data_IF_178276788073
#
_entry.id   IF_178276788073
#
_cell.length_a   1.000
_cell.length_b   1.000
_cell.length_c   1.000
_cell.angle_alpha   90.00
_cell.angle_beta   90.00
_cell.angle_gamma   90.00
#
_symmetry.space_group_name_H-M   'P 1'
#
loop_
_entity.id
_entity.type
_entity.pdbx_description
1 polymer ?
#
# COMPACT_ATOMS: atom_id res chain seq x y z
N UNK A 1 -1.09 3.32 -2.03
CA UNK A 1 -2.41 3.32 -1.54
C UNK A 1 -3.44 2.04 -1.53
N UNK A 2 -3.79 1.92 -0.53
CA UNK A 2 -4.34 0.44 -0.48
C UNK A 2 -5.43 0.36 -0.50
N UNK A 3 -6.75 0.22 -1.11
CA UNK A 3 -8.64 0.47 -1.29
C UNK A 3 -9.08 -0.78 -0.76
N UNK A 4 -10.04 -0.58 0.49
CA UNK A 4 -10.70 -1.77 0.80
C UNK A 4 -11.88 -1.28 0.74
N UNK A 5 -13.06 -2.04 0.38
CA UNK A 5 -14.70 -2.38 0.71
C UNK A 5 -15.06 -3.33 0.95
N UNK A 6 -16.17 -3.35 1.92
CA UNK A 6 -16.39 -4.41 2.66
C UNK A 6 -18.40 -4.21 2.90
N UNK A 7 -18.86 -4.07 1.95
CA UNK A 7 -20.31 -3.67 2.10
C UNK A 7 -20.99 -4.13 3.34
N UNK A 8 -20.59 -5.71 3.34
CA UNK A 8 -21.54 -6.62 3.95
C UNK A 8 -21.21 -6.25 5.81
N UNK A 9 -20.17 -6.03 5.81
CA UNK A 9 -19.40 -6.22 7.45
C UNK A 9 -19.65 -4.50 8.18
N UNK A 10 -18.65 -3.72 7.23
CA UNK A 10 -18.76 -2.58 7.16
C UNK A 10 -19.60 -1.35 6.92
N UNK A 11 -20.44 -1.64 6.20
CA UNK A 11 -20.97 -0.66 4.96
C UNK A 11 -21.29 -0.23 3.95
N UNK A 12 -21.15 0.91 3.43
CA UNK A 12 -21.09 1.13 2.16
C UNK A 12 -19.75 2.14 2.01
N UNK A 13 -19.34 1.93 2.37
CA UNK A 13 -17.85 2.96 2.70
C UNK A 13 -16.32 2.12 2.13
N UNK A 14 -15.90 2.97 1.15
CA UNK A 14 -14.30 2.42 0.71
C UNK A 14 -13.13 2.95 2.17
N UNK A 15 -12.40 2.49 2.11
CA UNK A 15 -11.13 2.90 3.29
C UNK A 15 -9.92 2.29 2.30
N UNK A 16 -9.44 3.92 2.59
CA UNK A 16 -8.45 3.98 1.62
C UNK A 16 -6.92 4.24 2.69
N UNK A 17 -5.78 3.25 2.60
CA UNK A 17 -4.85 3.20 3.65
C UNK A 17 -3.95 3.79 2.88
N UNK A 18 -3.24 4.86 3.26
CA UNK A 18 -2.15 5.87 2.49
C UNK A 18 -1.09 5.17 3.36
N UNK A 19 -0.95 5.54 4.38
CA UNK A 19 0.25 5.05 5.12
C UNK A 19 0.14 3.98 6.44
N UNK A 20 0.84 3.84 6.97
CA UNK A 20 0.76 2.90 8.80
C UNK A 20 1.32 4.51 9.73
N UNK A 21 0.20 4.51 11.02
CA UNK A 21 0.55 5.49 11.62
C UNK A 21 1.56 5.04 12.47
N UNK A 22 1.95 3.74 12.68
CA UNK A 22 2.81 3.13 13.48
C UNK A 22 2.63 3.52 15.18
N UNK A 23 1.51 3.47 15.31
CA UNK A 23 0.63 3.87 16.45
C UNK A 23 0.91 5.26 17.34
N UNK A 24 1.21 5.91 16.55
CA UNK A 24 0.99 7.80 16.60
C UNK A 24 -0.47 8.32 16.61
N UNK A 25 -0.95 8.57 17.42
CA UNK A 25 -1.97 9.90 17.57
C UNK A 25 -2.21 9.91 16.25
N UNK A 26 -4.00 9.63 16.49
CA UNK A 26 -4.60 9.88 15.21
C UNK A 26 -5.98 11.20 15.56
N UNK A 27 -6.12 11.59 14.65
CA UNK A 27 -7.34 12.67 14.68
C UNK A 27 -7.87 12.81 12.95
N UNK A 28 -9.29 12.79 13.26
CA UNK A 28 -10.06 12.84 12.35
C UNK A 28 -10.75 14.01 12.06
N UNK A 29 -10.81 14.55 10.33
CA UNK A 29 -11.80 15.75 9.64
C UNK A 29 -12.84 15.20 9.07
N UNK A 30 -13.94 15.02 9.33
CA UNK A 30 -15.03 14.54 8.35
C UNK A 30 -15.62 16.09 7.46
N UNK A 31 -15.96 15.94 6.71
CA UNK A 31 -16.71 16.88 5.90
C UNK A 31 -17.54 16.03 5.01
N UNK A 32 -18.38 16.26 4.56
CA UNK A 32 -19.59 15.14 4.12
C UNK A 32 -19.71 14.13 3.79
N UNK A 33 -19.40 13.40 2.59
CA UNK A 33 -18.97 12.25 2.60
C UNK A 33 -17.76 11.53 2.89
N UNK A 34 -16.78 12.60 3.44
CA UNK A 34 -15.08 12.57 3.25
C UNK A 34 -14.63 12.21 5.22
N UNK A 35 -13.89 11.43 5.18
CA UNK A 35 -13.47 11.14 6.45
C UNK A 35 -12.08 11.32 5.87
N UNK A 36 -11.31 12.21 6.66
CA UNK A 36 -9.78 12.03 6.46
C UNK A 36 -8.93 11.85 7.67
N UNK A 37 -8.42 10.82 7.87
CA UNK A 37 -7.73 10.25 8.72
C UNK A 37 -5.81 10.92 9.03
N UNK A 38 -5.61 11.51 10.54
CA UNK A 38 -4.45 11.84 10.03
C UNK A 38 -3.32 12.21 10.90
N UNK A 39 -1.90 12.33 11.47
CA UNK A 39 -1.55 12.17 12.43
C UNK A 39 -1.45 13.68 13.15
N UNK A 40 -1.32 13.32 14.40
CA UNK A 40 -2.14 14.31 15.20
C UNK A 40 -0.86 15.66 15.40
N UNK A 41 0.38 15.25 15.07
CA UNK A 41 1.40 15.85 15.26
C UNK A 41 1.76 16.50 13.84
N UNK A 42 2.19 16.00 12.42
CA UNK A 42 2.57 16.64 11.64
C UNK A 42 1.74 16.75 10.89
N UNK A 43 0.04 16.16 11.33
CA UNK A 43 -0.98 16.53 10.22
C UNK A 43 -1.00 16.15 8.94
N UNK A 44 -0.07 15.37 8.85
CA UNK A 44 -0.21 14.09 7.23
C UNK A 44 -0.83 13.00 7.09
N UNK A 45 -1.74 12.86 6.20
CA UNK A 45 -2.91 11.88 5.78
C UNK A 45 -2.20 10.32 6.22
N UNK A 46 -2.84 9.70 7.07
CA UNK A 46 -2.64 8.16 7.32
C UNK A 46 -3.96 7.37 6.13
N UNK A 47 -4.99 8.04 6.31
CA UNK A 47 -5.79 6.62 5.73
C UNK A 47 -7.34 8.49 5.49
N UNK A 48 -7.95 7.83 4.59
CA UNK A 48 -9.24 8.07 3.85
C UNK A 48 -10.79 7.00 4.17
N UNK A 49 -11.65 8.16 4.70
CA UNK A 49 -12.94 7.14 4.28
C UNK A 49 -14.18 7.77 3.60
N UNK A 50 -14.40 7.07 2.84
CA UNK A 50 -15.40 7.82 1.56
C UNK A 50 -16.72 6.81 2.02
N UNK A 51 -17.65 7.50 2.40
CA UNK A 51 -19.26 7.00 2.84
C UNK A 51 -19.78 6.97 1.65
N UNK A 52 -20.70 6.46 1.45
CA UNK A 52 -21.95 6.02 0.85
C UNK A 52 -21.47 6.17 -0.77
N UNK A 53 -20.33 5.19 -1.35
CA UNK A 53 -19.37 5.46 -2.35
C UNK A 53 -20.11 4.83 -3.93
N UNK A 54 -21.09 3.90 -3.34
CA UNK A 54 -21.69 3.49 -4.47
C UNK A 54 -22.73 4.38 -5.36
N UNK A 55 -23.14 5.52 -4.09
CA UNK A 55 -23.57 6.72 -4.99
C UNK A 55 -22.70 7.61 -5.91
N UNK A 56 -20.90 7.31 -5.45
CA UNK A 56 -20.27 8.25 -6.61
C UNK A 56 -19.47 6.85 -7.96
N UNK A 57 -18.85 5.76 -7.52
CA UNK A 57 -18.52 4.89 -8.13
C UNK A 57 -19.26 3.03 -7.92
N UNK A 58 -19.12 2.12 -9.32
CA UNK A 58 -19.44 0.96 -8.89
C UNK A 58 -18.22 -0.13 -8.52
N UNK A 59 -18.42 -0.40 -7.14
CA UNK A 59 -17.95 -1.60 -6.64
C UNK A 59 -17.94 -2.78 -7.25
N UNK A 60 -17.15 -3.66 -7.01
CA UNK A 60 -17.34 -4.89 -7.42
C UNK A 60 -16.57 -5.82 -6.32
N UNK A 61 -17.31 -6.98 -5.67
CA UNK A 61 -16.33 -7.60 -4.77
C UNK A 61 -15.99 -6.90 -2.97
N UNK A 62 -15.35 -7.33 -2.76
CA UNK A 62 -15.06 -7.29 -0.93
C UNK A 62 -13.61 -7.49 -0.53
N UNK A 63 -13.39 -6.84 0.26
CA UNK A 63 -11.75 -6.92 1.00
C UNK A 63 -10.58 -6.38 0.25
N UNK A 64 -9.43 -6.27 -0.51
CA UNK A 64 -8.75 -5.37 -0.90
C UNK A 64 -9.71 -5.14 -2.79
N UNK A 65 -9.43 -3.83 -3.25
CA UNK A 65 -10.30 -3.44 -4.47
C UNK A 65 -8.75 -3.02 -5.34
N UNK A 66 -8.81 -2.94 -6.40
CA UNK A 66 -8.72 -2.33 -7.39
C UNK A 66 -9.20 -1.59 -8.32
N UNK A 67 -9.35 -0.02 -8.22
CA UNK A 67 -9.77 1.09 -8.42
C UNK A 67 -9.55 1.69 -9.89
N UNK A 68 -10.21 1.66 -11.05
CA UNK A 68 -9.92 2.23 -11.92
C UNK A 68 -8.92 3.94 -12.13
N UNK A 69 -8.17 4.05 -13.40
CA UNK A 69 -8.39 5.70 -13.23
C UNK A 69 -9.41 6.32 -13.24
N UNK A 70 -10.43 6.24 -13.91
CA UNK A 70 -11.59 7.01 -13.80
C UNK A 70 -12.59 6.99 -12.71
N UNK A 71 -12.45 5.78 -12.13
CA UNK A 71 -13.00 6.02 -10.31
C UNK A 71 -11.61 6.97 -9.05
N UNK A 72 -10.51 7.01 -9.53
CA UNK A 72 -9.87 7.88 -8.94
C UNK A 72 -10.36 9.19 -9.26
N UNK A 73 -10.24 9.23 -10.78
CA UNK A 73 -10.95 10.91 -10.87
C UNK A 73 -11.95 11.68 -10.15
N UNK A 74 -12.80 10.16 -10.33
CA UNK A 74 -14.18 10.57 -9.79
C UNK A 74 -13.81 11.24 -7.93
N UNK A 75 -13.22 10.22 -7.29
CA UNK A 75 -13.12 9.92 -5.90
C UNK A 75 -12.51 11.18 -5.68
N UNK A 76 -11.58 12.03 -6.39
CA UNK A 76 -10.93 12.59 -6.07
C UNK A 76 -11.68 14.30 -6.21
N UNK A 77 -12.33 14.43 -7.21
CA UNK A 77 -13.03 14.91 -7.43
C UNK A 77 -14.14 15.65 -6.45
N UNK A 78 -14.57 14.57 -5.78
CA UNK A 78 -15.22 14.43 -4.20
C UNK A 78 -14.36 15.16 -3.98
N UNK A 79 -13.34 14.77 -3.05
CA UNK A 79 -12.26 15.04 -2.00
C UNK A 79 -12.76 16.35 -2.19
N UNK A 80 -12.19 17.42 -3.17
CA UNK A 80 -11.94 18.49 -3.72
C UNK A 80 -13.15 19.19 -3.79
N UNK A 81 -14.10 18.74 -3.13
CA UNK A 81 -15.87 19.18 -3.72
C UNK A 81 -15.69 19.46 -1.98
N UNK A 82 -15.43 18.71 -1.55
CA UNK A 82 -15.51 17.90 0.22
C UNK A 82 -14.32 19.42 0.62
N UNK A 83 -13.69 20.28 0.28
CA UNK A 83 -12.40 20.99 0.69
C UNK A 83 -11.54 20.07 0.88
N UNK A 84 -11.05 19.20 0.66
CA UNK A 84 -9.72 18.57 0.90
C UNK A 84 -8.70 18.54 -0.72
N UNK A 85 -7.56 19.05 -0.57
CA UNK A 85 -6.17 19.46 -1.37
C UNK A 85 -5.56 18.16 -1.76
N UNK A 86 -5.62 17.05 -1.15
CA UNK A 86 -5.01 15.98 -1.07
C UNK A 86 -5.84 15.19 -2.43
N UNK A 87 -4.94 13.93 -2.84
CA UNK A 87 -5.11 13.56 -3.44
C UNK A 87 -5.24 12.17 -3.58
N UNK A 88 -5.94 11.06 -4.27
CA UNK A 88 -5.72 9.81 -4.03
C UNK A 88 -5.09 9.32 -5.19
N UNK A 89 -3.93 8.30 -5.85
CA UNK A 89 -3.56 7.88 -6.69
C UNK A 89 -3.52 6.43 -6.80
N UNK A 90 -3.50 5.75 -7.72
CA UNK A 90 -3.55 4.00 -8.02
C UNK A 90 -2.40 3.93 -8.17
N UNK A 91 -1.73 3.59 -7.03
CA UNK A 91 -0.23 3.62 -7.07
C UNK A 91 0.12 1.73 -6.89
N UNK A 92 0.05 1.06 -8.23
CA UNK A 92 0.23 -0.25 -8.22
C UNK A 92 1.18 -0.58 -8.37
N UNK A 93 2.57 -0.45 -7.06
CA UNK A 93 3.34 -0.91 -7.00
C UNK A 93 3.38 -2.22 -6.74
N UNK A 94 3.75 -3.18 -7.42
CA UNK A 94 3.63 -4.86 -6.89
C UNK A 94 4.38 -5.14 -5.93
N UNK A 95 3.77 -5.70 -4.83
CA UNK A 95 3.99 -5.62 -3.29
C UNK A 95 4.66 -7.00 -3.52
N UNK A 96 4.44 -8.05 -4.70
CA UNK A 96 5.73 -9.14 -5.18
C UNK A 96 6.25 -8.90 -6.38
N UNK A 97 7.68 -8.99 -6.51
CA UNK A 97 8.60 -9.09 -7.37
C UNK A 97 9.61 -10.23 -7.85
N UNK A 98 9.75 -10.12 -8.68
CA UNK A 98 10.92 -11.44 -8.72
C UNK A 98 11.97 -10.88 -9.08
N UNK A 99 12.41 -11.67 -8.23
CA UNK A 99 14.06 -11.27 -7.81
C UNK A 99 15.20 -12.64 -8.41
N UNK A 100 16.53 -11.75 -8.17
CA UNK A 100 17.39 -12.74 -8.80
C UNK A 100 18.53 -12.85 -7.70
N UNK A 101 19.24 -13.37 -7.31
CA UNK A 101 20.66 -13.74 -6.51
C UNK A 101 21.83 -13.74 -7.29
N UNK A 102 22.18 -11.74 -7.34
CA UNK A 102 23.82 -11.98 -8.36
C UNK A 102 24.85 -12.15 -7.56
N UNK A 103 24.72 -11.90 -6.13
CA UNK A 103 26.20 -12.57 -5.60
C UNK A 103 25.83 -13.16 -4.21
N UNK A 104 26.40 -14.11 -3.91
CA UNK A 104 26.18 -15.03 -2.16
C UNK A 104 27.85 -15.01 -1.61
N UNK A 105 27.98 -14.86 -0.57
CA UNK A 105 29.03 -14.46 0.48
C UNK A 105 28.56 -15.73 1.52
N UNK A 106 28.98 -16.43 2.32
CA UNK A 106 28.90 -17.12 3.40
C UNK A 106 29.21 -16.02 4.28
N UNK A 107 28.20 -15.74 5.00
CA UNK A 107 27.98 -14.95 6.83
C UNK A 107 29.01 -15.42 7.39
N UNK A 108 30.26 -14.25 7.91
CA UNK A 108 30.67 -14.47 8.57
C UNK A 108 30.57 -14.79 10.18
N UNK A 109 29.38 -15.06 10.79
CA UNK A 109 29.52 -15.45 11.74
C UNK A 109 28.17 -16.46 11.83
N UNK A 110 28.29 -17.08 11.01
CA UNK A 110 27.31 -18.40 10.69
C UNK A 110 27.41 -19.83 9.42
N UNK A 111 27.03 -20.84 9.93
CA UNK A 111 27.84 -22.19 9.33
C UNK A 111 26.62 -22.44 8.43
N UNK A 112 25.69 -21.77 8.22
CA UNK A 112 24.58 -22.11 7.27
C UNK A 112 23.76 -20.52 6.70
N UNK A 113 24.32 -19.31 6.68
CA UNK A 113 23.58 -18.60 5.91
C UNK A 113 24.42 -17.74 5.35
N UNK A 114 23.96 -17.37 4.24
CA UNK A 114 24.67 -16.17 3.64
C UNK A 114 24.04 -15.20 3.38
N UNK A 115 25.21 -14.13 2.93
CA UNK A 115 24.68 -12.53 2.66
C UNK A 115 24.50 -12.70 0.78
N UNK A 116 23.39 -12.32 0.35
CA UNK A 116 23.25 -12.15 -1.29
C UNK A 116 22.56 -11.08 -1.22
N UNK A 117 23.55 -10.74 -2.20
CA UNK A 117 23.41 -9.03 -3.33
C UNK A 117 22.03 -9.54 -4.32
N UNK A 118 20.67 -9.17 -4.20
CA UNK A 118 19.48 -9.76 -4.57
C UNK A 118 19.23 -8.57 -5.62
N UNK A 119 19.21 -8.20 -6.98
CA UNK A 119 18.35 -7.82 -7.66
C UNK A 119 17.28 -7.97 -7.97
N UNK A 120 16.24 -6.64 -7.78
CA UNK A 120 15.10 -6.53 -7.85
C UNK A 120 14.61 -5.87 -9.13
N UNK A 121 13.10 -5.23 -8.82
CA UNK A 121 12.68 -4.98 -10.06
C UNK A 121 13.86 -3.29 -10.60
N UNK A 122 14.10 -3.24 -11.68
CA UNK A 122 14.84 -2.09 -12.83
C UNK A 122 16.04 -2.12 -12.30
N UNK A 123 16.71 -3.63 -11.44
CA UNK A 123 18.41 -3.55 -11.53
C UNK A 123 18.68 -2.54 -10.49
N UNK A 124 17.87 -2.48 -9.16
CA UNK A 124 17.78 -2.38 -7.86
C UNK A 124 18.64 -2.92 -7.31
N UNK A 125 19.52 -3.43 -6.29
CA UNK A 125 19.77 -4.11 -5.49
C UNK A 125 19.39 -4.07 -4.04
N UNK A 126 19.33 -5.08 -3.62
CA UNK A 126 18.88 -5.28 -1.74
C UNK A 126 19.67 -6.56 -1.44
N UNK A 127 20.02 -6.24 0.26
CA UNK A 127 21.23 -7.04 0.56
C UNK A 127 20.08 -8.41 1.30
N UNK A 128 20.09 -9.35 1.96
CA UNK A 128 19.26 -10.20 2.10
C UNK A 128 20.06 -11.33 2.96
N UNK A 129 19.70 -12.01 4.17
CA UNK A 129 20.31 -12.74 4.58
C UNK A 129 19.61 -13.87 4.30
N UNK A 130 20.24 -15.07 3.69
CA UNK A 130 19.52 -16.15 3.35
C UNK A 130 20.20 -17.73 4.09
N UNK A 131 18.84 -18.11 4.74
CA UNK A 131 19.48 -19.54 4.78
C UNK A 131 18.66 -20.71 4.13
N UNK A 132 18.11 -20.38 3.32
CA UNK A 132 17.68 -21.76 2.82
C UNK A 132 19.06 -22.27 1.52
N UNK A 133 18.33 -23.46 1.59
CA UNK A 133 19.48 -24.69 0.94
C UNK A 133 19.65 -24.72 -0.50
N UNK A 134 19.04 -24.23 -0.66
CA UNK A 134 18.88 -24.42 -2.01
C UNK A 134 18.92 -22.76 -2.70
N UNK A 135 19.90 -21.58 -2.04
CA UNK A 135 19.65 -20.52 -2.65
C UNK A 135 21.34 -20.58 -3.45
N UNK A 136 21.24 -19.96 -4.32
CA UNK A 136 22.91 -20.01 -5.29
C UNK A 136 22.25 -18.72 -6.26
N UNK A 137 23.68 -18.67 -6.88
CA UNK A 137 23.96 -16.72 -7.36
C UNK A 137 23.31 -17.44 -9.08
N UNK A 138 22.24 -16.78 -9.18
CA UNK A 138 21.57 -16.76 -10.58
C UNK A 138 20.22 -17.05 -10.27
N UNK A 139 19.63 -18.06 -9.43
CA UNK A 139 18.56 -18.19 -8.53
C UNK A 139 17.10 -17.09 -9.02
N UNK A 140 16.27 -17.08 -9.57
CA UNK A 140 15.23 -16.44 -9.90
C UNK A 140 13.73 -16.76 -8.96
N UNK A 141 12.68 -15.92 -8.07
CA UNK A 141 12.22 -16.59 -7.37
C UNK A 141 11.10 -14.74 -6.99
#
# INVERSE_FOLDING_TARGET
MIFTYNREHVGDTLMVIVKDSQGAKLDVDRRGQVARVYLQDSKETVAWNIFEVSSLIVIEGAGQITLSDQDIKILNAELLKEGFEDSLVNNIEPTFVVAQIKEMIDHPDSDHLHICQVEINDGKTVQIVCGAPNASVGLKT
#
